data_IF_091017636877
#
_entry.id   IF_091017636877
#
_cell.length_a   1.000
_cell.length_b   1.000
_cell.length_c   1.000
_cell.angle_alpha   90.00
_cell.angle_beta   90.00
_cell.angle_gamma   90.00
#
_symmetry.space_group_name_H-M   'P 1'
#
loop_
_entity.id
_entity.type
_entity.pdbx_description
1 polymer ?
#
# COMPACT_ATOMS: atom_id res chain seq x y z
N UNK A 1 7.91 10.77 15.02
CA UNK A 1 7.97 10.32 13.10
C UNK A 1 9.57 9.12 13.72
N UNK A 2 10.36 9.95 13.86
CA UNK A 2 11.96 9.60 13.89
C UNK A 2 12.25 8.52 14.33
N UNK A 3 11.63 8.09 15.47
CA UNK A 3 11.54 7.15 16.43
C UNK A 3 10.92 5.85 16.08
N UNK A 4 10.13 5.88 15.11
CA UNK A 4 9.24 5.19 14.89
C UNK A 4 9.60 4.55 13.36
N UNK A 5 10.47 5.22 12.69
CA UNK A 5 11.34 4.76 11.79
C UNK A 5 12.45 3.98 11.68
N UNK A 6 13.33 4.78 12.87
CA UNK A 6 14.42 4.00 13.73
C UNK A 6 14.03 2.88 14.10
N UNK A 7 12.89 2.73 14.73
CA UNK A 7 12.14 1.01 15.28
C UNK A 7 12.12 0.33 14.04
N UNK A 8 11.53 0.71 12.98
CA UNK A 8 11.11 -0.17 11.79
C UNK A 8 12.51 -0.75 11.13
N UNK A 9 13.08 0.12 11.06
CA UNK A 9 14.49 -0.17 10.91
C UNK A 9 15.18 -1.28 11.58
N UNK A 10 14.76 -1.38 13.30
CA UNK A 10 15.63 -2.42 13.85
C UNK A 10 14.79 -3.69 13.81
N UNK A 11 13.94 -3.77 13.09
CA UNK A 11 13.21 -4.65 12.89
C UNK A 11 13.12 -4.69 11.41
N UNK A 12 13.69 -4.64 10.44
CA UNK A 12 13.92 -5.02 8.97
C UNK A 12 12.94 -4.22 8.37
N UNK A 13 11.85 -3.56 8.78
CA UNK A 13 10.76 -3.09 7.86
C UNK A 13 11.19 -2.32 6.67
N UNK A 14 12.23 -1.05 7.08
CA UNK A 14 12.91 0.18 6.18
C UNK A 14 14.37 -0.35 5.55
N UNK A 15 14.72 -0.06 5.23
CA UNK A 15 16.11 0.35 4.23
C UNK A 15 16.69 1.58 5.53
N UNK A 16 17.96 1.62 5.42
CA UNK A 16 18.60 2.73 5.84
C UNK A 16 18.33 4.49 4.91
N UNK A 17 17.85 3.97 4.23
CA UNK A 17 17.31 4.91 3.04
C UNK A 17 15.81 4.97 3.29
N UNK A 18 14.92 5.73 3.76
CA UNK A 18 13.60 4.69 3.94
C UNK A 18 12.77 5.62 3.57
N UNK A 19 13.56 6.63 1.94
CA UNK A 19 12.70 7.81 1.31
C UNK A 19 11.79 7.20 0.32
N UNK A 20 11.89 6.11 -0.38
CA UNK A 20 10.72 5.49 -1.00
C UNK A 20 9.43 4.89 -0.10
N UNK A 21 9.60 4.31 0.83
CA UNK A 21 8.51 4.18 1.79
C UNK A 21 8.08 4.73 2.54
N UNK A 22 8.78 5.47 3.05
CA UNK A 22 8.07 7.37 3.78
C UNK A 22 7.17 8.27 3.14
N UNK A 23 7.86 8.59 1.94
CA UNK A 23 7.55 9.43 1.06
C UNK A 23 6.55 8.81 -0.65
N UNK A 24 6.22 7.49 -0.15
CA UNK A 24 5.12 6.85 -1.00
C UNK A 24 5.69 6.24 -2.40
N UNK A 25 6.60 6.42 -3.06
CA UNK A 25 7.49 6.27 -4.07
C UNK A 25 7.14 4.55 -4.04
N UNK A 26 7.61 3.46 -3.50
CA UNK A 26 7.13 2.38 -3.58
C UNK A 26 5.83 2.17 -3.87
N UNK A 27 4.74 2.47 -3.30
CA UNK A 27 3.22 2.59 -3.26
C UNK A 27 2.79 3.19 -4.80
N UNK A 28 3.60 4.43 -5.21
CA UNK A 28 3.37 4.72 -6.94
C UNK A 28 3.77 3.76 -7.83
N UNK A 29 4.82 2.91 -7.60
CA UNK A 29 5.20 2.33 -8.43
C UNK A 29 4.68 0.99 -8.87
N UNK A 30 4.32 0.07 -7.68
CA UNK A 30 2.78 -0.68 -7.36
C UNK A 30 1.70 -0.33 -8.11
N UNK A 31 1.30 0.93 -8.01
CA UNK A 31 0.00 1.72 -8.59
C UNK A 31 0.38 1.78 -9.98
N UNK A 32 1.48 2.49 -10.46
CA UNK A 32 1.61 2.49 -11.93
C UNK A 32 1.43 1.24 -12.57
N UNK A 33 2.22 0.38 -12.37
CA UNK A 33 2.41 -1.03 -12.61
C UNK A 33 0.87 -1.63 -12.46
N UNK A 34 -0.10 -1.17 -11.37
CA UNK A 34 -1.56 -2.20 -11.47
C UNK A 34 -2.26 -1.87 -13.06
N UNK A 35 -2.03 -0.12 -12.79
CA UNK A 35 -3.23 0.79 -14.06
C UNK A 35 -2.54 0.12 -15.28
N UNK A 36 -1.45 0.07 -15.38
CA UNK A 36 -1.05 -1.08 -16.98
C UNK A 36 -1.45 -1.99 -16.90
N UNK A 37 -0.97 -3.09 -16.32
CA UNK A 37 -1.15 -4.44 -16.39
C UNK A 37 -3.11 -4.25 -16.44
N UNK A 38 -4.07 -3.88 -15.31
CA UNK A 38 -5.34 -4.05 -15.14
C UNK A 38 -6.29 -3.25 -15.81
N UNK A 39 -5.69 -2.31 -16.39
CA UNK A 39 -6.64 -1.18 -17.15
C UNK A 39 -5.70 -0.87 -18.37
N UNK A 40 -5.03 -1.83 -19.08
CA UNK A 40 -4.66 -1.49 -20.56
C UNK A 40 -4.01 0.10 -20.56
N UNK A 41 -3.53 0.77 -19.75
CA UNK A 41 -3.20 1.91 -19.71
C UNK A 41 -1.78 1.82 -19.21
N UNK A 42 -1.10 2.58 -20.13
CA UNK A 42 0.78 3.10 -20.09
C UNK A 42 0.43 4.48 -18.90
N UNK A 43 1.38 3.99 -18.03
CA UNK A 43 1.23 4.58 -16.62
C UNK A 43 2.41 4.76 -16.13
N UNK A 44 2.95 5.91 -15.58
CA UNK A 44 4.36 6.03 -15.08
C UNK A 44 4.09 6.50 -13.70
N UNK A 45 4.94 6.10 -12.57
CA UNK A 45 5.16 6.45 -11.27
C UNK A 45 5.06 7.95 -10.98
N UNK A 46 5.63 8.75 -11.38
CA UNK A 46 5.59 10.21 -11.62
C UNK A 46 4.30 10.65 -12.39
N UNK A 47 3.60 10.33 -12.54
CA UNK A 47 1.83 10.65 -13.11
C UNK A 47 1.33 10.13 -11.07
N UNK A 48 1.33 9.63 -10.54
CA UNK A 48 0.74 9.63 -9.81
C UNK A 48 0.82 10.27 -8.31
N UNK A 49 2.17 11.12 -8.71
CA UNK A 49 2.89 12.20 -7.47
C UNK A 49 2.42 12.19 -6.26
N UNK A 50 3.38 11.32 -5.50
CA UNK A 50 2.78 10.63 -4.60
C UNK A 50 2.51 11.95 -2.64
N UNK A 51 2.42 11.62 -1.77
CA UNK A 51 1.92 12.32 -0.77
C UNK A 51 2.65 11.35 0.24
N UNK A 52 4.01 11.37 1.27
CA UNK A 52 4.31 10.51 2.11
C UNK A 52 3.50 10.77 3.41
N UNK A 53 3.74 9.72 4.24
CA UNK A 53 3.73 9.91 5.55
C UNK A 53 4.30 10.87 7.06
N UNK A 54 5.62 11.39 6.31
CA UNK A 54 6.65 12.51 7.43
C UNK A 54 5.63 13.26 7.67
N UNK A 55 4.87 14.61 7.19
CA UNK A 55 3.73 15.18 7.60
C UNK A 55 2.93 14.72 8.87
N UNK A 56 2.97 13.38 8.88
CA UNK A 56 1.97 12.59 10.40
C UNK A 56 2.29 13.15 11.70
N UNK A 57 1.89 13.55 12.56
CA UNK A 57 2.36 13.76 13.74
C UNK A 57 1.50 13.29 15.12
N UNK A 58 2.24 12.65 15.81
CA UNK A 58 1.91 12.22 17.59
C UNK A 58 0.27 13.25 17.89
N UNK A 59 -0.14 13.98 17.61
CA UNK A 59 -0.97 14.56 17.68
C UNK A 59 -2.15 14.16 16.94
N UNK A 60 -1.83 14.67 15.30
CA UNK A 60 -3.35 13.78 14.44
C UNK A 60 -2.96 12.83 14.69
N UNK A 61 -2.21 11.59 15.28
CA UNK A 61 -2.74 10.55 15.44
C UNK A 61 -3.53 10.22 17.02
N UNK A 62 -3.18 10.46 17.63
CA UNK A 62 -4.20 10.88 18.91
C UNK A 62 -5.88 11.12 18.65
N UNK A 63 -5.76 12.46 17.59
CA UNK A 63 -6.87 12.61 17.54
C UNK A 63 -8.06 12.10 16.69
N UNK A 64 -7.38 11.54 15.69
CA UNK A 64 -7.68 10.23 14.70
C UNK A 64 -8.49 9.18 15.86
N UNK A 65 -7.60 8.69 16.99
CA UNK A 65 -7.77 7.82 17.02
C UNK A 65 -9.04 8.27 18.43
N UNK A 66 -9.61 9.44 18.57
CA UNK A 66 -10.17 9.82 19.38
C UNK A 66 -11.79 9.84 18.54
N UNK A 67 -11.64 9.96 17.50
CA UNK A 67 -12.66 10.15 16.64
C UNK A 67 -12.82 8.79 15.92
N UNK A 68 -12.12 7.77 16.44
CA UNK A 68 -12.10 6.24 16.12
C UNK A 68 -12.15 6.02 14.53
N UNK A 69 -10.57 7.03 14.08
CA UNK A 69 -10.02 6.39 12.71
C UNK A 69 -8.77 6.67 13.44
N UNK A 70 -8.15 6.28 11.58
CA UNK A 70 -6.80 5.50 11.82
C UNK A 70 -6.05 6.19 10.63
N UNK A 71 -4.70 6.94 10.43
CA UNK A 71 -3.99 7.43 8.94
C UNK A 71 -3.93 5.83 8.72
N UNK A 72 -3.78 6.04 7.31
CA UNK A 72 -3.43 5.23 6.07
C UNK A 72 -2.68 5.46 5.53
N UNK A 73 -1.43 5.06 4.80
CA UNK A 73 -0.88 5.56 3.20
C UNK A 73 -1.53 4.79 2.44
N UNK A 74 -2.79 5.57 1.58
CA UNK A 74 -3.95 4.38 0.54
C UNK A 74 -3.32 5.12 -1.07
N UNK A 75 -3.12 3.65 -1.23
CA UNK A 75 -3.02 3.88 -2.52
C UNK A 75 -4.50 3.93 -3.06
N UNK A 76 -4.65 4.82 -4.43
CA UNK A 76 -6.51 4.75 -5.26
C UNK A 76 -6.44 5.27 -6.56
N UNK A 77 -6.79 3.98 -7.03
CA UNK A 77 -7.20 4.33 -8.54
C UNK A 77 -8.36 4.31 -9.05
N UNK A 78 -9.13 5.52 -9.89
CA UNK A 78 -10.45 5.33 -10.51
C UNK A 78 -9.88 5.49 -12.02
N UNK A 79 -11.38 5.17 -12.79
CA UNK A 79 -11.51 5.39 -14.11
C UNK A 79 -12.51 6.24 -14.64
N UNK A 80 -12.52 7.53 -14.67
CA UNK A 80 -13.32 8.44 -15.21
C UNK A 80 -13.32 8.69 -16.94
N UNK A 81 -14.19 8.03 -17.24
CA UNK A 81 -13.88 7.74 -18.53
C UNK A 81 -12.63 7.06 -19.24
N UNK A 82 -11.87 8.53 -19.92
CA UNK A 82 -10.95 7.94 -21.07
C UNK A 82 -9.94 8.20 -19.93
N UNK A 83 -9.22 9.00 -18.46
CA UNK A 83 -8.90 9.40 -17.94
C UNK A 83 -8.57 8.48 -16.11
N UNK A 84 -7.38 8.37 -16.25
CA UNK A 84 -6.67 7.52 -14.78
C UNK A 84 -6.55 8.71 -13.87
N UNK A 85 -7.28 8.80 -12.79
CA UNK A 85 -7.01 9.35 -11.74
C UNK A 85 -6.53 8.47 -10.77
N UNK A 86 -4.82 8.19 -10.40
CA UNK A 86 -4.13 7.76 -9.41
C UNK A 86 -3.62 8.32 -8.53
N UNK A 87 -3.89 8.08 -7.29
CA UNK A 87 -3.15 8.58 -6.01
C UNK A 87 -2.46 8.22 -5.09
N UNK A 88 -1.39 8.32 -3.84
CA UNK A 88 -0.66 7.73 -3.31
C UNK A 88 -0.84 8.75 -2.10
N UNK A 89 -0.78 8.53 -1.09
CA UNK A 89 -1.57 9.51 0.18
C UNK A 89 -2.33 9.20 1.25
N UNK A 90 -1.81 9.83 2.68
CA UNK A 90 -2.57 9.24 3.65
C UNK A 90 -4.21 10.17 3.70
N UNK A 91 -4.24 8.62 4.31
CA UNK A 91 -5.78 8.92 4.66
C UNK A 91 -6.66 8.72 5.35
N UNK A 92 -7.54 8.98 6.45
CA UNK A 92 -7.84 9.05 7.60
C UNK A 92 -9.13 7.79 7.50
N UNK A 93 -9.13 6.69 8.00
CA UNK A 93 -10.27 5.53 7.42
C UNK A 93 -10.76 5.44 8.68
N UNK A 94 -12.40 4.97 9.07
CA UNK A 94 -13.09 4.40 10.09
C UNK A 94 -13.38 2.95 10.03
N UNK A 95 -13.50 2.19 10.90
CA UNK A 95 -13.78 1.05 11.35
C UNK A 95 -14.72 0.30 10.26
N UNK A 96 -15.58 1.32 9.33
CA UNK A 96 -16.82 0.05 7.97
C UNK A 96 -15.39 0.57 7.12
N UNK A 97 -14.11 0.94 6.49
CA UNK A 97 -12.69 0.05 5.78
C UNK A 97 -12.37 -0.81 6.11
N UNK A 98 -12.28 -1.24 4.84
CA UNK A 98 -11.41 -2.63 5.20
C UNK A 98 -9.87 -2.27 5.72
N UNK A 99 -9.58 -1.01 5.30
CA UNK A 99 -8.44 -1.06 5.69
C UNK A 99 -7.85 -0.76 7.13
N UNK A 100 -9.24 -0.11 7.86
CA UNK A 100 -8.87 0.03 9.18
C UNK A 100 -8.62 -0.80 10.25
N UNK A 101 -9.12 -2.17 10.00
CA UNK A 101 -8.57 -3.04 10.57
C UNK A 101 -6.87 -4.02 10.52
N UNK A 102 -6.62 -3.54 9.30
CA UNK A 102 -4.93 -3.92 8.97
C UNK A 102 -4.09 -3.19 9.56
N UNK A 103 -2.86 -4.34 9.80
CA UNK A 103 -1.67 -3.42 11.20
C UNK A 103 -0.68 -4.10 10.57
N UNK A 104 0.45 -3.27 11.37
CA UNK A 104 1.43 -4.17 10.74
C UNK A 104 1.89 -3.80 9.62
N UNK A 105 2.99 -4.82 9.11
CA UNK A 105 2.92 -5.15 7.73
C UNK A 105 1.77 -5.88 6.87
N UNK A 106 0.66 -5.75 7.35
CA UNK A 106 -0.78 -6.32 6.38
C UNK A 106 -0.89 -5.19 5.29
N UNK A 107 -0.98 -6.08 3.75
CA UNK A 107 -1.15 -5.33 2.82
C UNK A 107 -2.42 -5.79 2.12
N UNK A 108 -2.85 -5.23 1.60
CA UNK A 108 -4.66 -5.62 0.93
C UNK A 108 -4.79 -4.39 -0.45
N UNK A 109 -6.07 -5.13 -0.86
CA UNK A 109 -6.12 -4.37 -1.94
C UNK A 109 -7.68 -4.29 -2.70
N UNK A 110 -8.52 -3.42 -2.49
CA UNK A 110 -10.16 -4.09 -2.87
C UNK A 110 -9.85 -3.37 -4.47
N UNK A 111 -10.89 -4.39 -5.26
CA UNK A 111 -11.29 -4.10 -6.30
C UNK A 111 -12.74 -3.79 -6.77
N UNK A 112 -13.02 -2.81 -6.94
CA UNK A 112 -14.71 -2.02 -7.35
C UNK A 112 -14.37 -2.62 -8.98
N UNK A 113 -15.66 -3.39 -8.90
CA UNK A 113 -15.76 -3.43 -10.31
C UNK A 113 -17.59 -2.96 -10.98
N UNK A 114 -18.06 -3.19 -11.86
CA UNK A 114 -19.23 -3.17 -12.61
C UNK A 114 -20.40 -3.83 -11.88
N UNK A 115 -19.89 -5.85 -12.26
CA UNK A 115 -20.47 -6.47 -11.37
C UNK A 115 -20.73 -7.15 -10.22
N UNK A 116 -18.99 -7.83 -10.11
CA UNK A 116 -18.97 -8.02 -8.15
C UNK A 116 -19.09 -6.59 -7.60
N UNK A 117 -19.65 -7.12 -6.79
CA UNK A 117 -19.60 -6.10 -5.21
C UNK A 117 -17.72 -5.96 -4.67
N UNK A 118 -17.51 -5.17 -4.00
CA UNK A 118 -16.33 -5.13 -3.21
C UNK A 118 -15.30 -6.11 -3.17
N UNK A 119 -14.22 -6.35 -4.13
CA UNK A 119 -13.69 -7.76 -3.85
C UNK A 119 -12.04 -7.65 -3.32
N UNK A 120 -11.68 -8.15 -2.06
CA UNK A 120 -10.47 -7.76 -1.28
C UNK A 120 -9.93 -8.98 -1.28
N UNK A 121 -8.65 -8.84 -1.56
CA UNK A 121 -7.55 -9.34 -1.06
C UNK A 121 -6.69 -9.10 0.03
N UNK A 122 -6.28 -9.98 1.41
CA UNK A 122 -5.93 -9.48 2.23
C UNK A 122 -4.65 -10.32 2.94
N UNK A 123 -3.33 -9.42 3.11
CA UNK A 123 -2.47 -10.48 3.87
C UNK A 123 -2.12 -10.06 5.07
N UNK A 124 -2.30 -10.86 6.17
CA UNK A 124 -1.96 -10.31 7.35
C UNK A 124 -1.16 -11.19 8.02
N UNK A 125 0.06 -10.55 8.82
CA UNK A 125 0.62 -11.64 9.62
C UNK A 125 -0.04 -12.11 10.49
N UNK A 126 0.43 -13.70 11.11
CA UNK A 126 -0.29 -14.37 11.20
C UNK A 126 0.46 -14.86 12.96
N UNK A 127 0.58 -15.59 13.93
CA UNK A 127 1.38 -15.89 14.92
C UNK A 127 2.25 -17.35 14.58
N UNK A 128 3.63 -16.28 14.69
CA UNK A 128 4.73 -17.47 14.06
C UNK A 128 4.68 -17.28 12.65
N UNK A 129 4.00 -16.51 12.26
CA UNK A 129 4.10 -16.15 10.65
C UNK A 129 4.79 -14.64 10.43
N UNK A 130 5.86 -14.19 9.93
CA UNK A 130 6.16 -13.11 9.81
C UNK A 130 6.59 -13.04 8.19
N UNK A 131 6.40 -12.02 7.43
CA UNK A 131 6.48 -11.93 6.34
C UNK A 131 7.94 -11.75 5.77
N UNK A 132 8.74 -12.22 4.94
CA UNK A 132 9.95 -11.95 4.26
C UNK A 132 10.23 -12.42 3.16
N UNK A 133 11.58 -12.14 2.71
CA UNK A 133 12.07 -12.52 1.43
C UNK A 133 11.83 -13.86 0.46
N UNK A 134 11.18 -14.56 1.38
CA UNK A 134 10.90 -15.76 0.79
C UNK A 134 9.08 -16.04 -0.35
N UNK A 135 8.31 -14.73 -0.03
CA UNK A 135 7.50 -14.74 -0.41
C UNK A 135 7.93 -13.99 -1.76
N UNK A 136 9.26 -13.12 -1.92
CA UNK A 136 8.79 -12.58 -2.65
C UNK A 136 9.80 -13.70 -4.07
N UNK A 137 11.02 -14.34 -3.22
CA UNK A 137 11.60 -15.13 -4.16
C UNK A 137 10.69 -16.23 -4.66
N UNK A 138 9.30 -16.75 -3.88
CA UNK A 138 8.73 -17.45 -4.19
C UNK A 138 7.69 -16.42 -5.64
N UNK A 139 7.42 -15.76 -5.54
CA UNK A 139 6.83 -14.91 -6.50
C UNK A 139 7.84 -14.68 -7.93
N UNK A 140 8.79 -15.25 -8.05
CA UNK A 140 10.00 -14.91 -9.01
C UNK A 140 10.49 -16.59 -9.34
N UNK A 141 10.44 -17.53 -8.75
CA UNK A 141 9.93 -18.44 -8.89
C UNK A 141 8.78 -18.98 -9.69
N UNK A 142 7.74 -18.38 -9.23
CA UNK A 142 6.11 -18.81 -10.24
C UNK A 142 6.35 -18.12 -11.44
N UNK A 143 6.60 -17.21 -11.69
CA UNK A 143 6.82 -16.07 -12.92
C UNK A 143 7.68 -16.91 -14.01
N UNK A 144 9.58 -17.93 -13.40
CA UNK A 144 10.03 -18.24 -14.29
C UNK A 144 9.55 -19.70 -14.75
N UNK A 145 8.71 -20.37 -14.01
CA UNK A 145 7.89 -21.54 -13.76
C UNK A 145 7.15 -21.33 -15.12
N UNK A 146 6.35 -20.19 -15.10
CA UNK A 146 5.61 -20.08 -16.20
C UNK A 146 5.89 -19.60 -17.52
N UNK A 147 7.41 -18.97 -17.48
CA UNK A 147 7.84 -18.34 -18.70
C UNK A 147 8.60 -19.29 -19.70
N UNK A 148 8.84 -20.80 -18.80
CA UNK A 148 9.39 -21.68 -19.42
C UNK A 148 8.72 -23.30 -19.78
N UNK A 149 6.98 -23.03 -19.71
CA UNK A 149 6.29 -24.06 -19.81
C UNK A 149 6.29 -23.39 -21.12
#
# INVERSE_FOLDING_TARGET
>A
YEDAVKYCQSVGLTETDPTNDVDGWDAAIKVAALITVLMDTPFTPQQVNPTGIRGITPEMIAQAKVQGKRYKLVCSVERAGDKINARVAPELVDASSPLYGMMNSSTGVTFRTDVLPDYSIITSEREGMKSGPVETAYGLFADFVNAVK
#
